data_IF_700184710378
#
_entry.id   IF_700184710378
#
_cell.length_a   1.000
_cell.length_b   1.000
_cell.length_c   1.000
_cell.angle_alpha   90.00
_cell.angle_beta   90.00
_cell.angle_gamma   90.00
#
_symmetry.space_group_name_H-M   'P 1'
#
loop_
_entity.id
_entity.type
_entity.pdbx_description
1 polymer ?
#
# COMPACT_ATOMS: atom_id res chain seq x y z
N UNK A 1 22.66 25.96 0.03
CA UNK A 1 22.20 26.53 -1.24
C UNK A 1 22.53 26.17 -2.45
N UNK A 2 24.09 26.58 -3.00
CA UNK A 2 24.49 26.17 -4.43
C UNK A 2 24.04 24.90 -4.91
N UNK A 3 24.36 23.74 -4.19
CA UNK A 3 23.83 22.07 -4.35
C UNK A 3 22.72 21.91 -4.68
N UNK A 4 22.03 22.38 -3.61
CA UNK A 4 20.54 22.29 -3.40
C UNK A 4 19.47 22.44 -4.72
N UNK A 5 20.06 23.88 -4.51
CA UNK A 5 19.87 24.54 -6.13
C UNK A 5 19.96 23.72 -7.63
N UNK A 6 21.35 23.33 -7.45
CA UNK A 6 21.41 22.60 -9.10
C UNK A 6 21.40 21.03 -8.92
N UNK A 7 20.26 20.60 -7.72
CA UNK A 7 19.97 18.78 -7.94
C UNK A 7 18.55 19.32 -7.88
N UNK A 8 18.43 20.24 -7.58
CA UNK A 8 16.41 20.81 -7.82
C UNK A 8 16.64 20.90 -9.77
N UNK A 9 17.78 21.87 -9.90
CA UNK A 9 17.61 21.58 -11.82
C UNK A 9 17.88 20.80 -12.36
N UNK A 10 19.05 19.68 -11.90
CA UNK A 10 18.90 18.63 -12.52
C UNK A 10 17.83 17.88 -12.38
N UNK A 11 16.80 17.58 -11.53
CA UNK A 11 15.89 16.81 -11.49
C UNK A 11 14.59 17.25 -11.94
N UNK A 12 14.74 18.62 -12.08
CA UNK A 12 13.52 19.39 -13.27
C UNK A 12 13.92 19.22 -14.73
N UNK A 13 14.88 19.07 -14.90
CA UNK A 13 14.85 18.88 -16.44
C UNK A 13 15.27 17.01 -16.84
N UNK A 14 15.40 16.52 -15.38
CA UNK A 14 15.22 15.17 -16.22
C UNK A 14 13.70 14.73 -16.23
N UNK A 15 12.90 15.37 -15.31
CA UNK A 15 11.27 15.48 -15.17
C UNK A 15 10.91 15.60 -17.00
N UNK A 16 11.47 16.93 -16.89
CA UNK A 16 10.96 17.73 -18.27
C UNK A 16 11.58 16.39 -19.60
N UNK A 17 12.61 15.68 -19.32
CA UNK A 17 12.87 15.36 -20.26
C UNK A 17 11.75 14.08 -20.89
N UNK A 18 12.42 13.14 -19.20
CA UNK A 18 10.76 11.63 -19.49
C UNK A 18 9.32 12.57 -20.04
N UNK A 19 9.08 13.36 -19.45
CA UNK A 19 7.70 13.57 -19.42
C UNK A 19 7.47 14.45 -21.36
N UNK A 20 8.48 14.52 -21.78
CA UNK A 20 8.78 14.92 -23.70
C UNK A 20 8.56 13.75 -24.28
N UNK A 21 9.70 12.90 -24.01
CA UNK A 21 9.65 11.35 -24.16
C UNK A 21 8.45 10.88 -24.20
N UNK A 22 7.66 11.06 -23.10
CA UNK A 22 6.21 10.11 -22.94
C UNK A 22 5.49 11.01 -24.03
N UNK A 23 5.54 12.22 -24.30
CA UNK A 23 4.74 12.83 -25.01
C UNK A 23 4.65 12.57 -26.41
N UNK A 24 6.19 12.65 -26.92
CA UNK A 24 6.67 12.69 -28.44
C UNK A 24 7.19 11.53 -29.47
N UNK A 25 7.44 10.64 -28.28
CA UNK A 25 8.16 9.20 -28.71
C UNK A 25 7.24 7.79 -28.67
N UNK A 26 6.34 8.42 -27.90
CA UNK A 26 5.93 6.77 -27.35
C UNK A 26 4.21 7.62 -28.24
N UNK A 27 3.84 6.29 -29.00
CA UNK A 27 2.58 5.80 -29.58
C UNK A 27 1.52 5.85 -28.33
N UNK A 28 0.04 6.12 -29.04
CA UNK A 28 -0.90 5.67 -28.09
C UNK A 28 -1.06 4.62 -27.63
N UNK A 29 -0.90 3.60 -27.91
CA UNK A 29 -0.68 1.94 -27.94
C UNK A 29 0.46 2.11 -26.60
N UNK A 30 1.21 2.47 -26.90
CA UNK A 30 2.53 2.48 -25.79
C UNK A 30 1.92 3.24 -24.72
N UNK A 31 1.19 4.43 -24.69
CA UNK A 31 0.67 5.16 -23.53
C UNK A 31 -0.59 4.28 -22.67
N UNK A 32 -1.11 3.60 -23.71
CA UNK A 32 -2.18 2.65 -23.13
C UNK A 32 -1.69 1.85 -22.12
N UNK A 33 -0.70 0.70 -23.16
CA UNK A 33 -0.29 -0.33 -22.61
C UNK A 33 0.50 0.03 -21.11
N UNK A 34 1.49 1.27 -20.74
CA UNK A 34 1.45 1.80 -19.66
C UNK A 34 0.91 1.66 -18.80
N UNK A 35 -0.37 2.57 -18.99
CA UNK A 35 -1.55 2.96 -18.12
C UNK A 35 -2.47 1.60 -17.84
N UNK A 36 -2.40 0.64 -18.90
CA UNK A 36 -3.03 -0.85 -18.27
C UNK A 36 -2.47 -1.66 -17.26
N UNK A 37 -0.92 -1.54 -17.87
CA UNK A 37 0.05 -2.30 -16.81
C UNK A 37 0.33 -1.32 -15.07
N UNK A 38 -0.06 -0.44 -15.08
CA UNK A 38 -0.14 0.23 -14.09
C UNK A 38 -1.26 0.16 -13.16
N UNK A 39 -2.56 0.28 -13.91
CA UNK A 39 -3.55 -0.68 -13.35
C UNK A 39 -3.72 -2.13 -13.29
N UNK A 40 -2.87 -2.95 -13.53
CA UNK A 40 -2.81 -4.78 -13.38
C UNK A 40 -1.80 -4.71 -12.45
N UNK A 41 -1.01 -4.04 -11.85
CA UNK A 41 -0.03 -3.46 -10.56
C UNK A 41 -0.97 -3.43 -9.63
N UNK A 42 -1.56 -2.12 -9.62
CA UNK A 42 -2.44 -1.41 -8.55
C UNK A 42 -3.50 -2.61 -7.96
N UNK A 43 -4.23 -3.21 -9.26
CA UNK A 43 -4.96 -4.29 -8.51
C UNK A 43 -4.53 -5.83 -8.05
N UNK A 44 -3.18 -6.12 -8.35
CA UNK A 44 -2.77 -7.22 -7.80
C UNK A 44 -2.08 -6.73 -6.46
N UNK A 45 -1.70 -5.84 -6.31
CA UNK A 45 -1.83 -5.01 -4.95
C UNK A 45 -2.83 -4.79 -3.94
N UNK A 46 -3.73 -4.62 -4.37
CA UNK A 46 -5.22 -4.33 -3.83
C UNK A 46 -5.69 -5.80 -3.05
N UNK A 47 -5.25 -6.82 -3.96
CA UNK A 47 -5.97 -8.47 -4.13
C UNK A 47 -5.13 -9.07 -2.63
N UNK A 48 -3.99 -8.67 -3.08
CA UNK A 48 -2.99 -8.72 -1.89
C UNK A 48 -2.83 -8.59 -0.55
N UNK A 49 -3.49 -7.22 -0.43
CA UNK A 49 -3.82 -6.54 1.34
C UNK A 49 -5.54 -6.77 1.29
N UNK A 50 -6.43 -7.96 0.64
CA UNK A 50 -7.46 -8.43 1.02
C UNK A 50 -6.87 -9.88 1.64
N UNK A 51 -6.40 -10.63 0.94
CA UNK A 51 -5.73 -11.89 1.20
C UNK A 51 -5.34 -11.57 2.74
N UNK A 52 -4.34 -10.93 2.54
CA UNK A 52 -3.68 -10.70 4.19
C UNK A 52 -5.21 -9.77 5.30
N UNK A 53 -6.00 -9.81 4.88
CA UNK A 53 -6.60 -9.09 5.70
C UNK A 53 -7.89 -10.01 6.00
N UNK A 54 -8.02 -10.81 5.14
CA UNK A 54 -9.10 -12.10 5.51
C UNK A 54 -8.05 -12.87 6.27
N UNK A 55 -6.82 -13.11 5.78
CA UNK A 55 -6.02 -13.97 6.58
C UNK A 55 -5.29 -13.91 8.37
N UNK A 56 -5.93 -12.83 8.27
CA UNK A 56 -5.31 -11.68 9.93
C UNK A 56 -6.37 -11.88 10.49
N UNK A 57 -7.62 -12.16 9.99
CA UNK A 57 -8.72 -12.19 10.64
C UNK A 57 -9.16 -10.87 11.37
N UNK A 58 -10.66 -10.36 11.77
CA UNK A 58 -10.98 -9.73 12.42
C UNK A 58 -10.20 -10.26 14.03
N UNK A 59 -9.09 -9.02 14.04
CA UNK A 59 -9.00 -8.36 15.56
C UNK A 59 -10.24 -7.76 16.68
N UNK A 60 -10.38 -8.79 17.08
CA UNK A 60 -11.42 -8.73 18.37
C UNK A 60 -10.51 -7.57 19.23
N UNK A 61 -10.81 -6.40 19.64
CA UNK A 61 -10.28 -5.98 20.73
C UNK A 61 -10.94 -6.87 21.98
N UNK A 62 -10.07 -6.95 22.84
CA UNK A 62 -9.39 -7.68 24.07
C UNK A 62 -11.19 -8.18 25.18
N UNK A 63 -11.50 -6.37 24.60
CA UNK A 63 -12.79 -6.53 25.67
C UNK A 63 -14.12 -7.16 24.62
N UNK A 64 -13.98 -7.81 23.66
CA UNK A 64 -15.13 -8.34 23.42
C UNK A 64 -14.88 -9.58 23.21
N UNK A 65 -14.31 -10.22 23.77
CA UNK A 65 -14.21 -11.89 23.73
C UNK A 65 -15.31 -12.06 25.28
N UNK A 66 -16.30 -12.94 24.69
CA UNK A 66 -17.49 -13.06 25.73
C UNK A 66 -16.81 -14.49 26.57
N UNK A 67 -15.61 -15.41 26.12
CA UNK A 67 -15.71 -16.43 26.80
C UNK A 67 -14.60 -15.98 28.22
N UNK A 68 -13.99 -14.45 28.27
CA UNK A 68 -13.00 -13.99 29.09
C UNK A 68 -13.85 -14.08 30.48
N UNK A 69 -14.88 -13.71 30.87
CA UNK A 69 -15.55 -13.66 31.96
C UNK A 69 -15.80 -14.80 32.88
N UNK A 70 -16.14 -15.99 31.83
CA UNK A 70 -16.39 -16.83 32.10
C UNK A 70 -15.02 -17.62 32.80
N UNK A 71 -13.79 -17.60 31.76
CA UNK A 71 -12.63 -17.93 32.30
C UNK A 71 -11.99 -17.29 33.19
N UNK A 72 -12.37 -15.70 34.01
CA UNK A 72 -11.72 -15.23 35.14
C UNK A 72 -12.56 -15.46 36.00
N UNK A 73 -13.63 -15.91 35.92
CA UNK A 73 -14.20 -16.65 37.23
C UNK A 73 -13.99 -18.57 37.54
N UNK A 74 -13.57 -18.78 36.74
CA UNK A 74 -12.96 -20.03 36.69
C UNK A 74 -11.78 -20.13 37.35
N UNK A 75 -10.64 -19.28 37.09
CA UNK A 75 -9.62 -18.73 37.63
C UNK A 75 -9.50 -18.50 38.88
N UNK A 76 -10.40 -17.58 39.52
CA UNK A 76 -10.90 -17.08 40.48
C UNK A 76 -11.41 -18.21 41.87
N UNK A 77 -11.93 -18.92 41.09
CA UNK A 77 -12.58 -20.53 41.75
C UNK A 77 -11.78 -21.69 41.99
N UNK A 78 -10.62 -21.38 41.34
CA UNK A 78 -9.23 -22.30 41.35
C UNK A 78 -8.40 -21.38 42.06
N UNK A 79 -8.40 -20.29 42.76
CA UNK A 79 -7.36 -19.45 43.36
C UNK A 79 -6.19 -18.92 43.16
N UNK A 80 -6.48 -18.69 41.81
CA UNK A 80 -5.52 -17.39 41.22
C UNK A 80 -6.12 -16.18 40.63
#
# INVERSE_FOLDING_TARGET
>A
MRKLRTTLTIATLAAGTVYLAYRLLLSDEAKESIKSGARAVNDAVERMCKVVDDAQGSVMEEDVLPNRQRTEQQWDALGF
#
